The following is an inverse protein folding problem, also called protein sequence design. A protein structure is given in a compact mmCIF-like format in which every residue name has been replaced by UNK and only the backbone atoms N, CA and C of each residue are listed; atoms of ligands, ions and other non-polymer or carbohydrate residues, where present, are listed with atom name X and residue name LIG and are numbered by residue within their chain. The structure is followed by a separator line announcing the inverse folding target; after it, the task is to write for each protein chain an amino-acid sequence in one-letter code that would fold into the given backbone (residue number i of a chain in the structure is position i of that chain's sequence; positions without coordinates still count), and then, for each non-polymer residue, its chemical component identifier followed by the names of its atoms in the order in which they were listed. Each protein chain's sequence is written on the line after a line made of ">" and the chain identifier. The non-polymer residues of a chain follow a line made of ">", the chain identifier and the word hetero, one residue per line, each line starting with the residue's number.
data_IF_737893542592
#
_entry.id   IF_737893542592
#
_cell.length_a   1.000
_cell.length_b   1.000
_cell.length_c   1.000
_cell.angle_alpha   90.00
_cell.angle_beta   90.00
_cell.angle_gamma   90.00
#
_symmetry.space_group_name_H-M   'P 1'
#
loop_
_entity.id
_entity.type
_entity.pdbx_description
1 polymer ?
#
# COMPACT_ATOMS: atom_id res chain seq x y z
N UNK A 1 9.85 -0.22 -5.47
CA UNK A 1 9.02 0.01 -5.83
C UNK A 1 7.98 0.38 -4.60
N UNK A 2 6.71 1.15 -5.30
CA UNK A 2 5.91 1.43 -3.98
C UNK A 2 4.41 1.25 -4.33
N UNK A 3 4.18 0.41 -3.43
CA UNK A 3 2.52 -0.91 -3.69
C UNK A 3 1.46 0.61 -2.59
N UNK A 4 -0.31 0.30 -3.07
CA UNK A 4 -0.77 1.18 -2.15
C UNK A 4 -1.30 -0.14 -1.18
N UNK A 5 -1.28 0.49 0.10
CA UNK A 5 -1.87 -0.07 1.37
C UNK A 5 -3.07 0.54 1.56
N UNK A 6 -4.42 -0.11 1.98
CA UNK A 6 -5.05 0.53 2.85
C UNK A 6 -5.37 -0.05 3.98
N UNK A 7 -6.61 0.57 4.88
CA UNK A 7 -6.85 -0.37 6.72
C UNK A 7 -5.89 -1.40 6.72
N UNK A 8 -6.63 -2.30 5.71
CA UNK A 8 -6.19 -3.99 6.06
C UNK A 8 -4.67 -4.56 5.76
N UNK A 9 -4.13 -4.30 4.63
CA UNK A 9 -2.77 -4.81 4.66
C UNK A 9 -1.88 -3.66 5.14
N UNK A 10 -2.54 -2.82 5.43
CA UNK A 10 -1.39 -1.82 6.05
C UNK A 10 -0.67 -2.38 7.70
N UNK A 11 -1.29 -3.26 8.35
CA UNK A 11 -0.69 -3.90 9.44
C UNK A 11 0.11 -4.65 8.90
N UNK A 12 -0.07 -5.83 7.76
CA UNK A 12 0.61 -6.67 7.00
C UNK A 12 2.25 -6.01 6.97
N UNK A 13 2.43 -4.87 6.18
CA UNK A 13 3.31 -3.59 5.65
C UNK A 13 4.12 -3.27 6.90
N UNK A 14 3.38 -2.60 8.25
CA UNK A 14 4.17 -1.88 8.90
C UNK A 14 4.48 -3.34 9.78
N UNK A 15 3.64 -4.88 9.99
CA UNK A 15 4.85 -5.78 10.72
C UNK A 15 5.94 -6.16 9.90
N UNK A 16 5.90 -6.14 8.61
CA UNK A 16 7.42 -6.18 7.61
C UNK A 16 8.20 -5.12 7.85
N UNK A 17 8.30 -4.15 8.63
CA UNK A 17 8.79 -3.13 9.32
C UNK A 17 8.50 -2.08 8.04
N UNK A 18 7.57 -2.10 7.10
CA UNK A 18 7.42 -0.99 5.85
C UNK A 18 7.15 0.22 6.62
N UNK A 19 7.43 1.77 6.50
CA UNK A 19 6.98 2.73 6.52
C UNK A 19 5.97 2.95 6.00
N UNK A 20 4.69 3.53 5.69
CA UNK A 20 3.73 4.49 5.33
C UNK A 20 4.82 5.52 4.76
N UNK A 21 4.05 5.69 3.49
CA UNK A 21 5.00 7.43 2.83
C UNK A 21 4.41 8.66 3.44
N UNK A 22 4.76 9.38 3.94
CA UNK A 22 4.35 10.43 4.95
C UNK A 22 4.85 11.80 3.42
N UNK A 23 3.89 12.37 3.39
CA UNK A 23 4.28 13.85 2.52
C UNK A 23 4.00 14.74 2.56
N UNK A 24 4.15 16.60 3.19
CA UNK A 24 4.11 17.15 3.36
C UNK A 24 3.61 18.66 2.47
N UNK A 25 1.74 18.04 2.47
CA UNK A 25 0.91 18.62 1.27
C UNK A 25 0.77 20.01 2.40
N UNK A 26 0.78 21.33 1.66
CA UNK A 26 0.47 22.83 2.17
C UNK A 26 1.15 22.86 3.52
N UNK A 27 2.32 22.57 3.92
CA UNK A 27 2.40 22.57 5.58
C UNK A 27 2.10 21.62 6.57
N UNK A 28 1.12 21.15 6.04
CA UNK A 28 0.60 19.81 6.46
C UNK A 28 1.34 18.02 6.24
N UNK A 29 1.54 17.39 7.08
CA UNK A 29 2.26 16.03 7.01
C UNK A 29 0.82 14.82 6.70
N UNK A 30 0.62 14.96 5.41
CA UNK A 30 -0.63 14.08 4.70
C UNK A 30 -0.02 12.52 5.00
N UNK A 31 -0.17 11.60 5.37
CA UNK A 31 -0.03 9.99 5.09
C UNK A 31 -0.55 9.39 3.51
N UNK A 32 0.41 9.40 2.61
CA UNK A 32 -0.25 8.52 1.77
C UNK A 32 -0.55 7.30 1.81
N UNK A 33 -1.40 6.78 0.76
CA UNK A 33 -1.50 5.02 1.36
C UNK A 33 -0.23 4.23 0.43
N UNK A 34 1.20 5.16 0.23
CA UNK A 34 1.91 4.55 -0.57
C UNK A 34 2.71 3.77 0.60
N UNK A 35 3.44 2.84 0.50
CA UNK A 35 4.13 1.52 1.33
C UNK A 35 5.45 1.35 0.42
N UNK A 36 6.54 1.43 1.06
CA UNK A 36 7.63 0.27 0.69
C UNK A 36 7.46 -1.10 0.80
N UNK A 37 8.21 -1.57 -0.05
CA UNK A 37 7.98 -2.91 -1.01
C UNK A 37 9.52 -3.47 0.33
N UNK A 38 9.17 -4.76 1.10
CA UNK A 38 10.67 -5.32 1.65
C UNK A 38 11.54 -5.97 0.91
N UNK A 39 12.72 -5.71 1.57
CA UNK A 39 13.60 -6.33 0.77
C UNK A 39 13.78 -7.86 1.18
N UNK A 40 13.64 -8.38 1.71
CA UNK A 40 13.10 -9.45 1.77
C UNK A 40 12.61 -10.31 0.73
N UNK A 41 11.63 -9.65 0.76
CA UNK A 41 10.62 -10.06 -0.54
C UNK A 41 11.35 -9.92 -1.67
N UNK A 42 11.57 -8.46 -2.00
CA UNK A 42 12.27 -8.33 -3.28
C UNK A 42 12.84 -10.03 -3.94
N UNK A 43 13.47 -10.71 -3.44
CA UNK A 43 14.15 -12.00 -4.05
C UNK A 43 13.17 -13.33 -3.79
N UNK A 44 12.33 -13.32 -3.69
CA UNK A 44 10.94 -14.01 -3.61
C UNK A 44 9.61 -13.10 -4.66
N UNK A 45 9.16 -14.04 -5.96
CA UNK A 45 8.78 -13.46 -7.00
C UNK A 45 7.09 -14.03 -5.87
N UNK A 46 6.97 -15.21 -5.63
CA UNK A 46 5.97 -15.26 -4.98
C UNK A 46 5.43 -14.68 -3.77
N UNK A 47 6.27 -13.76 -2.53
CA UNK A 47 5.97 -13.19 -1.83
C UNK A 47 5.55 -11.67 -2.44
N UNK A 48 6.46 -11.65 -3.79
CA UNK A 48 6.16 -10.36 -4.32
C UNK A 48 4.66 -10.07 -4.84
N UNK A 49 4.56 -11.53 -5.55
CA UNK A 49 2.95 -11.54 -6.50
C UNK A 49 2.19 -11.31 -5.26
N UNK A 50 2.43 -11.70 -4.08
CA UNK A 50 0.74 -12.13 -2.75
C UNK A 50 0.73 -10.26 -2.32
N UNK A 51 1.85 -9.29 -2.75
CA UNK A 51 1.93 -8.07 -1.99
C UNK A 51 1.33 -7.10 -2.89
N UNK A 52 1.38 -7.16 -4.28
CA UNK A 52 0.86 -6.70 -5.86
C UNK A 52 -0.67 -7.17 -5.46
N UNK A 53 -1.24 -8.34 -5.26
CA UNK A 53 -2.64 -8.93 -5.40
C UNK A 53 -3.48 -8.25 -4.06
N UNK A 54 -2.60 -7.93 -2.88
CA UNK A 54 -2.90 -7.42 -1.89
C UNK A 54 -3.33 -6.04 -2.01
N UNK A 55 -2.15 -5.46 -2.99
CA UNK A 55 -2.26 -3.68 -3.30
C UNK A 55 -3.69 -3.36 -4.47
N UNK A 56 -3.43 -4.67 -5.11
CA UNK A 56 -4.64 -4.19 -6.31
C UNK A 56 -5.97 -4.84 -5.45
N UNK A 57 -6.19 -5.24 -4.43
CA UNK A 57 -7.50 -5.49 -4.00
C UNK A 57 -7.52 -4.41 -3.34
N UNK A 58 -6.57 -3.57 -2.24
CA UNK A 58 -6.59 -2.87 -1.58
C UNK A 58 -6.77 -1.44 -2.38
N UNK A 59 -6.34 -1.17 -4.01
CA UNK A 59 -6.85 -0.65 -4.70
C UNK A 59 -8.23 -0.83 -4.96
N UNK A 60 -9.11 -1.86 -5.59
CA UNK A 60 -10.23 -2.34 -5.49
C UNK A 60 -11.14 -2.20 -4.61
N UNK A 61 -10.83 -2.02 -3.46
CA UNK A 61 -11.83 -2.07 -2.51
C UNK A 61 -11.94 -0.34 -1.84
N UNK A 62 -10.52 0.61 -2.62
CA UNK A 62 -11.16 2.13 -2.13
C UNK A 62 -11.35 3.03 -3.51
N UNK A 63 -11.40 1.72 -4.86
CA UNK A 63 -12.14 2.43 -6.15
C UNK A 63 -13.45 2.49 -5.39
N UNK A 64 -13.65 3.63 -4.96
CA UNK A 64 -15.32 4.14 -4.72
C UNK A 64 -15.89 3.74 -5.92
N UNK A 65 -17.24 2.63 -5.95
CA UNK A 65 -18.03 2.23 -6.68
C UNK A 65 -18.40 3.90 -7.17
N UNK A 66 -18.08 3.89 -8.54
CA UNK A 66 -18.73 5.03 -9.22
C UNK A 66 -20.21 4.96 -9.00
N UNK A 67 -21.16 5.72 -8.17
CA UNK A 67 -22.14 5.75 -8.05
C UNK A 67 -22.68 6.29 -9.63
N UNK A 68 -23.27 5.34 -10.61
CA UNK A 68 -24.10 5.54 -11.02
C UNK A 68 -25.45 6.63 -11.01
N UNK A 69 -24.92 7.72 -11.38
CA UNK A 69 -26.11 8.78 -11.83
C UNK A 69 -26.94 8.52 -12.81
#
# INVERSE_FOLDING_TARGET
>A
VFLRADDVNRPDFEAAGQRQWVYEMRGKPTPLPYFSLPEDDFDDPDALQTWFESARAAAARNAKPKKKR
#
